data_IF_988168405570
#
_entry.id   IF_988168405570
#
_cell.length_a   1.000
_cell.length_b   1.000
_cell.length_c   1.000
_cell.angle_alpha   90.00
_cell.angle_beta   90.00
_cell.angle_gamma   90.00
#
_symmetry.space_group_name_H-M   'P 1'
#
loop_
_entity.id
_entity.type
_entity.pdbx_description
1 polymer ?
#
# COMPACT_ATOMS: atom_id res chain seq x y z
N UNK A 1 12.32 19.80 -1.47
CA UNK A 1 12.24 18.28 -1.33
C UNK A 1 10.97 17.71 -1.86
N UNK A 2 10.60 17.01 -2.22
CA UNK A 2 8.94 16.56 -2.49
C UNK A 2 8.46 16.05 -1.20
N UNK A 3 7.90 16.63 -0.58
CA UNK A 3 6.83 15.62 0.86
C UNK A 3 6.31 14.70 0.60
N UNK A 4 6.78 13.17 1.01
CA UNK A 4 5.54 12.18 0.61
C UNK A 4 4.43 12.33 0.68
N UNK A 5 3.51 13.18 1.21
CA UNK A 5 2.17 13.73 1.81
C UNK A 5 1.69 14.47 0.61
N UNK A 6 2.81 14.79 -0.33
CA UNK A 6 2.51 15.56 -1.51
C UNK A 6 1.70 15.06 -2.82
N UNK A 7 1.77 13.31 -2.31
CA UNK A 7 1.47 12.16 -3.15
C UNK A 7 -0.28 11.80 -2.98
N UNK A 8 -0.60 12.80 -1.73
CA UNK A 8 -2.15 11.84 -1.22
C UNK A 8 -2.89 12.14 -2.37
N UNK A 9 -3.01 13.52 -3.02
CA UNK A 9 -4.09 13.52 -4.62
C UNK A 9 -4.00 12.47 -5.70
N UNK A 10 -2.73 11.62 -5.74
CA UNK A 10 -2.58 10.71 -6.12
C UNK A 10 -3.28 9.10 -6.15
N UNK A 11 -2.72 9.14 -4.89
CA UNK A 11 -3.23 7.91 -3.88
C UNK A 11 -4.63 7.64 -3.73
N UNK A 12 -5.55 9.46 -3.41
CA UNK A 12 -7.09 8.88 -3.26
C UNK A 12 -7.77 8.87 -4.84
N UNK A 13 -7.29 8.96 -5.65
CA UNK A 13 -7.44 9.10 -7.40
C UNK A 13 -7.73 6.88 -7.12
N UNK A 14 -6.61 6.43 -6.89
CA UNK A 14 -6.49 5.34 -7.09
C UNK A 14 -7.17 4.08 -5.78
N UNK A 15 -7.20 5.19 -4.84
CA UNK A 15 -8.04 4.55 -3.26
C UNK A 15 -9.23 3.84 -4.02
N UNK A 16 -10.10 4.40 -4.91
CA UNK A 16 -11.56 3.78 -5.79
C UNK A 16 -11.39 2.63 -6.32
N UNK A 17 -10.00 2.40 -6.85
CA UNK A 17 -9.80 1.01 -7.38
C UNK A 17 -9.27 0.25 -6.26
N UNK A 18 -8.54 0.14 -5.29
CA UNK A 18 -8.38 -0.82 -4.23
C UNK A 18 -8.10 0.30 -2.74
N UNK A 19 -9.86 0.02 -2.32
CA UNK A 19 -10.62 0.50 -1.22
C UNK A 19 -10.19 0.13 -0.02
N UNK A 20 -9.25 -1.21 -0.65
CA UNK A 20 -8.77 -2.24 1.42
C UNK A 20 -7.40 -1.14 1.56
N UNK A 21 -6.70 -0.48 0.97
CA UNK A 21 -5.56 -0.25 1.26
C UNK A 21 -5.59 1.35 1.78
N UNK A 22 -4.97 1.23 3.09
CA UNK A 22 -4.46 2.00 4.17
C UNK A 22 -3.99 3.00 3.30
N UNK A 23 -4.66 4.34 3.07
CA UNK A 23 -3.47 5.32 2.50
C UNK A 23 -2.11 5.73 3.17
N UNK A 24 -1.76 5.24 4.73
CA UNK A 24 -0.93 5.26 5.47
C UNK A 24 0.52 4.32 5.07
N UNK A 25 -0.26 3.21 4.42
CA UNK A 25 0.73 2.26 3.91
C UNK A 25 1.32 2.74 3.04
N UNK A 26 0.29 3.20 2.29
CA UNK A 26 0.56 3.39 0.73
C UNK A 26 1.58 4.67 0.89
N UNK A 27 1.40 5.58 1.85
CA UNK A 27 2.75 6.83 1.85
C UNK A 27 3.94 6.24 2.79
N UNK A 28 3.76 5.56 3.30
CA UNK A 28 4.92 4.28 3.82
C UNK A 28 6.02 3.47 3.06
N UNK A 29 5.24 3.05 2.38
CA UNK A 29 5.85 2.52 0.84
C UNK A 29 7.07 3.03 0.18
N UNK A 30 5.93 4.79 -0.04
CA UNK A 30 6.56 5.82 -0.86
C UNK A 30 7.94 6.78 -0.15
N UNK A 31 7.47 6.27 1.20
CA UNK A 31 8.82 7.02 1.98
C UNK A 31 9.94 6.07 2.32
N UNK A 32 9.58 4.72 2.23
CA UNK A 32 10.86 3.79 2.39
C UNK A 32 11.64 3.68 0.62
N UNK A 33 10.48 3.38 -0.15
CA UNK A 33 11.17 3.12 -1.44
C UNK A 33 11.63 3.92 -2.26
N UNK A 34 11.38 5.55 -2.01
CA UNK A 34 11.71 6.63 -2.96
C UNK A 34 11.99 7.87 -2.10
N UNK A 35 11.52 7.74 -0.78
CA UNK A 35 11.51 9.29 -0.16
C UNK A 35 10.84 10.64 -0.67
N UNK A 36 9.67 10.05 -1.51
CA UNK A 36 8.48 10.71 -2.53
C UNK A 36 9.23 11.28 -3.81
N UNK A 37 10.63 10.39 -4.06
CA UNK A 37 10.95 11.34 -5.44
C UNK A 37 10.49 10.31 -6.79
N UNK A 38 10.00 10.59 -7.72
CA UNK A 38 9.49 9.92 -8.69
C UNK A 38 10.15 9.43 -9.47
N UNK A 39 11.19 9.47 -9.98
CA UNK A 39 12.07 9.68 -11.17
C UNK A 39 13.44 8.54 -10.42
N UNK A 40 13.11 7.87 -9.27
CA UNK A 40 14.19 7.33 -8.88
C UNK A 40 14.69 5.58 -9.51
N UNK A 41 15.45 5.27 -10.14
CA UNK A 41 15.95 3.99 -10.12
C UNK A 41 16.94 3.38 -9.52
N UNK A 42 16.40 2.08 -8.75
CA UNK A 42 16.94 1.30 -7.53
C UNK A 42 18.51 0.74 -7.83
N UNK A 43 19.50 0.64 -7.49
CA UNK A 43 20.18 0.04 -7.46
C UNK A 43 20.38 -1.86 -7.31
N UNK A 44 18.97 -2.46 -7.66
CA UNK A 44 19.11 -4.01 -7.46
C UNK A 44 19.22 -4.22 -8.44
N UNK A 45 19.00 -5.67 -8.94
CA UNK A 45 19.87 -5.96 -10.09
C UNK A 45 18.48 -5.89 -11.60
N UNK A 46 17.18 -5.53 -10.58
CA UNK A 46 15.96 -5.37 -11.80
C UNK A 46 15.91 -4.03 -12.32
N UNK A 47 16.23 -3.17 -11.61
CA UNK A 47 16.37 -1.53 -11.78
C UNK A 47 15.05 -1.05 -11.31
N UNK A 48 14.53 -1.40 -10.27
CA UNK A 48 12.57 -0.79 -9.29
C UNK A 48 13.03 0.42 -10.02
N UNK A 49 11.92 1.35 -10.48
CA UNK A 49 11.37 2.38 -10.54
C UNK A 49 10.72 3.13 -9.84
N UNK A 50 10.68 4.55 -9.94
CA UNK A 50 9.59 5.69 -9.47
C UNK A 50 9.21 5.50 -7.70
N UNK A 51 8.22 5.76 -7.36
CA UNK A 51 7.61 6.27 -6.05
C UNK A 51 7.61 5.16 -5.23
N UNK A 52 7.11 3.92 -5.23
CA UNK A 52 6.77 2.51 -5.34
C UNK A 52 7.67 1.45 -5.25
N UNK A 53 9.13 2.05 -6.71
CA UNK A 53 10.16 0.80 -6.77
C UNK A 53 9.31 -0.39 -7.72
N UNK A 54 8.82 -0.06 -8.66
CA UNK A 54 8.01 -1.30 -9.63
C UNK A 54 9.46 -2.00 -10.22
N UNK A 55 9.40 -3.17 -10.26
CA UNK A 55 10.45 -3.73 -11.27
C UNK A 55 9.87 -3.54 -12.80
N UNK A 56 10.88 -3.25 -13.84
CA UNK A 56 10.07 -2.76 -14.88
C UNK A 56 9.92 -3.87 -15.92
N UNK A 57 9.20 -4.82 -15.48
CA UNK A 57 9.02 -6.59 -16.57
C UNK A 57 8.67 -6.20 -17.92
N UNK A 58 8.83 -7.14 -18.61
CA UNK A 58 8.62 -7.14 -20.31
C UNK A 58 6.82 -6.72 -20.23
N UNK A 59 6.13 -7.36 -18.60
CA UNK A 59 4.36 -7.44 -18.51
C UNK A 59 4.16 -6.40 -18.61
N UNK A 60 5.10 -5.22 -17.81
CA UNK A 60 4.54 -4.01 -17.07
C UNK A 60 5.60 -2.83 -18.12
N UNK A 61 4.59 -2.04 -17.08
CA UNK A 61 4.96 -0.67 -17.76
C UNK A 61 6.49 -0.88 -18.11
N UNK A 62 7.32 0.08 -18.92
CA UNK A 62 8.65 0.45 -19.35
C UNK A 62 9.10 1.29 -18.17
N UNK A 63 10.03 1.44 -18.15
CA UNK A 63 11.06 2.69 -17.20
C UNK A 63 10.68 3.56 -17.60
N UNK A 64 10.10 4.24 -18.72
CA UNK A 64 9.82 5.47 -19.02
C UNK A 64 8.69 5.57 -18.34
N UNK A 65 7.63 4.98 -18.61
CA UNK A 65 6.06 4.86 -18.07
C UNK A 65 6.37 4.66 -16.49
N UNK A 66 7.05 3.99 -15.86
CA UNK A 66 7.38 4.29 -14.33
C UNK A 66 7.56 5.33 -13.33
N UNK A 67 8.34 6.07 -14.39
CA UNK A 67 8.44 7.65 -14.07
C UNK A 67 7.50 8.35 -13.41
N UNK A 68 6.24 8.08 -14.35
CA UNK A 68 5.04 8.77 -14.04
C UNK A 68 4.05 8.24 -13.02
N UNK A 69 3.94 9.49 -12.12
CA UNK A 69 3.18 9.10 -10.65
C UNK A 69 2.69 8.14 -10.58
N UNK A 70 1.17 8.74 -11.83
CA UNK A 70 0.01 8.40 -11.26
C UNK A 70 0.20 6.98 -11.71
N UNK A 71 0.93 6.62 -12.78
CA UNK A 71 1.05 5.10 -13.36
C UNK A 71 1.98 4.42 -12.27
N UNK A 72 3.12 4.78 -11.98
CA UNK A 72 3.87 3.74 -10.45
C UNK A 72 2.81 4.14 -9.64
N UNK A 73 2.38 4.59 -8.55
CA UNK A 73 1.33 4.60 -7.12
C UNK A 73 0.02 3.66 -7.75
N UNK A 74 -0.26 3.45 -9.12
CA UNK A 74 -1.74 2.60 -9.55
C UNK A 74 -0.75 0.80 -9.50
N UNK A 75 -0.31 1.03 -10.09
CA UNK A 75 1.20 -0.33 -10.17
C UNK A 75 1.01 -1.06 -8.70
N UNK A 76 1.73 0.19 -8.02
CA UNK A 76 2.26 -0.59 -6.46
C UNK A 76 1.06 -0.79 -5.48
N UNK A 77 -0.01 0.37 -5.74
CA UNK A 77 -1.14 -0.24 -4.96
C UNK A 77 -1.94 -1.55 -5.35
N UNK A 78 -1.70 -1.82 -6.22
CA UNK A 78 -2.43 -3.54 -7.25
C UNK A 78 -1.62 -4.15 -7.20
N UNK A 79 -0.49 -3.97 -6.60
CA UNK A 79 0.58 -5.38 -6.15
C UNK A 79 0.48 -5.35 -4.87
N UNK A 80 0.39 -4.14 -3.85
CA UNK A 80 0.08 -4.15 -2.38
C UNK A 80 -1.45 -4.92 -2.61
N UNK A 81 -2.61 -4.78 -3.05
CA UNK A 81 -4.01 -5.60 -2.87
C UNK A 81 -3.89 -6.50 -3.70
N UNK A 82 -2.76 -7.10 -4.48
CA UNK A 82 -3.09 -8.22 -4.79
C UNK A 82 -2.52 -9.19 -3.61
N UNK A 83 -1.41 -9.04 -3.19
CA UNK A 83 -0.46 -9.51 -1.61
C UNK A 83 -1.54 -9.72 -0.62
N UNK A 84 -2.20 -8.82 -0.55
CA UNK A 84 -3.33 -8.32 0.49
C UNK A 84 -4.16 -9.58 0.48
N UNK A 85 -4.55 -9.86 -0.89
CA UNK A 85 -5.96 -11.01 -0.99
C UNK A 85 -4.63 -12.13 -1.07
N UNK A 86 -3.36 -12.51 -1.32
CA UNK A 86 -2.93 -13.90 -1.16
C UNK A 86 -2.70 -14.35 0.26
N UNK A 87 -2.27 -13.34 1.61
CA UNK A 87 -1.64 -13.54 3.08
C UNK A 87 -3.31 -13.10 3.65
N UNK A 88 -4.63 -13.09 3.19
CA UNK A 88 -6.15 -13.11 3.90
C UNK A 88 -5.84 -11.82 4.94
N UNK A 89 -5.12 -10.69 3.87
CA UNK A 89 -5.17 -9.26 4.80
C UNK A 89 -3.91 -9.34 6.19
N UNK A 90 -3.15 -10.24 5.85
CA UNK A 90 -1.84 -10.40 7.24
C UNK A 90 -1.07 -8.96 6.62
N UNK A 91 -0.91 -7.83 6.60
CA UNK A 91 -0.04 -6.97 6.56
C UNK A 91 1.03 -7.03 6.51
N UNK A 92 1.49 -7.48 7.28
CA UNK A 92 3.12 -7.86 7.58
C UNK A 92 3.52 -8.76 6.72
N UNK A 93 2.98 -9.65 6.30
CA UNK A 93 3.07 -10.78 5.61
C UNK A 93 2.95 -10.46 3.99
N UNK A 94 2.01 -8.93 4.14
CA UNK A 94 2.10 -8.43 2.36
C UNK A 94 3.08 -7.69 2.02
N UNK A 95 3.76 -6.83 3.29
CA UNK A 95 4.41 -6.02 3.20
C UNK A 95 6.23 -6.60 2.62
N UNK A 96 5.86 -7.94 2.67
CA UNK A 96 7.24 -8.91 2.98
C UNK A 96 6.73 -9.21 1.57
N UNK A 97 6.11 -9.42 1.10
CA UNK A 97 5.82 -10.12 -0.54
C UNK A 97 6.23 -9.04 -1.22
N UNK A 98 5.66 -7.67 -0.78
CA UNK A 98 5.56 -6.69 -2.01
C UNK A 98 6.84 -6.48 -2.06
N UNK A 99 7.83 -6.41 -0.88
CA UNK A 99 9.34 -6.08 -0.95
C UNK A 99 10.36 -7.14 -2.09
N UNK A 100 9.96 -8.64 -1.52
CA UNK A 100 10.97 -9.64 -2.63
C UNK A 100 9.82 -10.46 -3.44
N UNK A 101 8.67 -10.30 -3.29
CA UNK A 101 7.66 -11.78 -4.06
C UNK A 101 7.75 -13.38 -2.79
N UNK A 102 6.91 -13.98 -3.09
CA UNK A 102 6.45 -15.37 -2.54
C UNK A 102 7.63 -15.75 -2.58
N UNK A 103 8.56 -16.04 -3.84
CA UNK A 103 9.65 -17.22 -3.81
C UNK A 103 11.21 -16.37 -3.32
N UNK A 104 11.13 -14.79 -3.44
CA UNK A 104 12.07 -14.14 -2.25
C UNK A 104 12.39 -14.53 -1.30
N UNK A 105 10.73 -14.18 -0.36
CA UNK A 105 10.14 -14.28 1.07
C UNK A 105 10.59 -15.97 1.48
N UNK A 106 10.44 -16.72 0.79
CA UNK A 106 10.42 -18.38 1.00
C UNK A 106 12.26 -18.39 0.77
N UNK A 107 12.83 -17.82 0.22
CA UNK A 107 14.58 -18.25 -0.14
C UNK A 107 14.91 -17.43 0.91
N UNK A 108 14.42 -16.16 1.92
CA UNK A 108 14.94 -15.32 2.16
C UNK A 108 16.33 -14.23 1.85
N UNK A 109 15.79 -14.35 0.06
CA UNK A 109 16.59 -13.74 -0.66
C UNK A 109 16.08 -12.16 -0.73
N UNK A 110 15.30 -11.16 0.11
CA UNK A 110 14.99 -10.33 -0.03
C UNK A 110 15.85 -8.88 0.61
N UNK A 111 16.96 -8.64 -0.40
CA UNK A 111 17.78 -7.71 0.31
C UNK A 111 18.70 -7.81 1.36
N UNK A 112 19.31 -6.96 1.88
CA UNK A 112 20.52 -6.84 2.90
C UNK A 112 19.48 -6.99 4.04
N UNK A 113 18.35 -6.90 4.54
CA UNK A 113 18.01 -6.65 5.59
C UNK A 113 16.84 -7.61 5.87
N UNK A 114 16.18 -8.49 4.42
CA UNK A 114 15.20 -9.16 4.57
C UNK A 114 13.87 -8.82 4.44
N UNK A 115 12.94 -9.45 4.20
CA UNK A 115 11.42 -9.01 3.67
C UNK A 115 10.31 -8.33 4.97
N UNK A 116 10.83 -9.59 5.81
CA UNK A 116 9.98 -9.19 7.63
C UNK A 116 10.58 -7.95 8.42
N UNK A 117 11.76 -7.85 7.74
CA UNK A 117 12.82 -6.07 8.63
C UNK A 117 11.85 -5.01 7.55
N UNK A 118 12.06 -4.89 6.61
CA UNK A 118 11.10 -4.02 5.46
C UNK A 118 10.00 -4.02 6.23
N UNK A 119 8.97 -5.03 6.95
CA UNK A 119 7.64 -5.21 6.66
C UNK A 119 7.47 -4.08 8.38
N UNK A 120 8.27 -4.80 9.04
CA UNK A 120 8.66 -3.93 10.77
C UNK A 120 9.38 -2.69 10.73
N UNK A 121 9.47 -1.81 9.65
CA UNK A 121 10.28 -0.59 9.88
C UNK A 121 9.24 -0.06 9.08
N UNK A 122 8.23 -0.34 7.99
CA UNK A 122 6.99 0.46 7.77
C UNK A 122 6.39 0.29 8.34
N UNK A 123 5.60 -1.09 9.43
CA UNK A 123 4.73 -0.41 10.32
C UNK A 123 5.07 0.10 11.71
N UNK A 124 6.35 -0.05 12.26
CA UNK A 124 6.54 0.55 13.51
C UNK A 124 7.56 1.80 13.43
N UNK A 125 7.53 2.13 12.12
CA UNK A 125 8.05 3.59 11.80
C UNK A 125 7.49 4.48 10.78
N UNK A 126 6.85 4.10 9.95
CA UNK A 126 6.38 5.12 8.77
C UNK A 126 5.13 5.09 8.53
N UNK A 127 4.55 3.96 8.89
CA UNK A 127 2.90 3.73 9.50
C UNK A 127 2.55 4.82 10.43
N UNK A 128 3.08 4.91 11.88
CA UNK A 128 2.51 5.81 12.58
C UNK A 128 3.30 7.09 11.99
N UNK A 129 4.12 7.52 11.55
CA UNK A 129 4.61 8.46 11.08
C UNK A 129 3.35 9.36 10.26
N UNK A 130 2.80 8.52 9.23
CA UNK A 130 2.01 9.22 8.26
C UNK A 130 0.58 8.91 9.00
N UNK A 131 0.17 8.35 9.73
CA UNK A 131 -1.07 8.12 10.33
C UNK A 131 -1.15 9.77 11.30
N UNK A 132 -0.52 10.02 12.00
CA UNK A 132 -0.57 11.39 12.97
C UNK A 132 -0.55 12.48 11.63
N UNK A 133 0.24 12.84 10.58
CA UNK A 133 0.16 13.33 9.42
C UNK A 133 -1.21 13.24 8.77
N UNK A 134 -2.05 12.08 8.89
CA UNK A 134 -3.01 11.95 8.07
C UNK A 134 -4.42 12.11 8.98
N UNK A 135 -4.19 12.26 10.46
CA UNK A 135 -5.49 12.80 11.48
C UNK A 135 -4.94 14.27 11.43
N UNK A 136 -4.21 14.91 11.01
CA UNK A 136 -4.00 16.34 11.23
C UNK A 136 -4.54 17.13 9.80
N UNK A 137 -4.58 16.68 8.34
CA UNK A 137 -5.46 16.53 7.37
C UNK A 137 -6.64 15.79 7.37
N UNK A 138 -7.10 15.23 8.40
CA UNK A 138 -8.66 14.67 7.91
C UNK A 138 -9.31 15.80 8.48
N UNK A 139 -8.81 16.49 9.22
CA UNK A 139 -9.21 18.08 9.85
C UNK A 139 -9.93 19.13 8.73
N UNK A 140 -8.75 18.96 7.71
CA UNK A 140 -8.92 19.92 6.55
C UNK A 140 -10.54 19.98 5.86
N UNK A 141 -10.86 20.90 5.13
CA UNK A 141 -12.03 21.07 4.49
C UNK A 141 -12.26 20.78 2.85
N UNK A 142 -11.05 20.37 2.65
CA UNK A 142 -11.09 20.40 1.33
C UNK A 142 -11.51 18.39 0.83
N UNK A 143 -11.53 18.11 -0.37
CA UNK A 143 -11.65 16.77 -0.72
C UNK A 143 -10.56 15.84 -0.22
N UNK A 144 -9.56 16.06 0.45
CA UNK A 144 -8.15 15.18 0.74
C UNK A 144 -9.09 14.71 2.11
N UNK A 145 -9.02 15.86 2.98
CA UNK A 145 -9.71 16.01 4.09
C UNK A 145 -10.56 15.20 4.52
N UNK A 146 -12.00 15.61 3.79
CA UNK A 146 -13.06 14.61 3.58
C UNK A 146 -12.90 13.26 3.04
N UNK A 147 -12.19 12.79 2.56
CA UNK A 147 -12.00 11.60 1.99
C UNK A 147 -11.28 10.82 2.96
N UNK A 148 -10.46 11.60 4.28
CA UNK A 148 -9.57 10.66 4.84
C UNK A 148 -10.41 10.73 6.45
N UNK A 149 -11.44 12.00 6.95
CA UNK A 149 -12.32 11.81 7.74
C UNK A 149 -13.09 10.67 7.55
N UNK A 150 -13.68 10.51 6.04
CA UNK A 150 -14.22 9.07 5.82
C UNK A 150 -13.82 7.84 6.72
N UNK A 151 -12.21 7.70 5.87
CA UNK A 151 -11.57 6.40 6.47
C UNK A 151 -11.24 6.70 8.06
N UNK A 152 -11.78 7.56 9.14
CA UNK A 152 -11.93 7.73 10.48
C UNK A 152 -10.69 8.22 10.80
N UNK A 153 -9.39 8.92 10.23
CA UNK A 153 -8.36 9.53 10.43
C UNK A 153 -9.18 10.88 11.41
N UNK A 154 -10.43 10.84 11.72
CA UNK A 154 -10.92 12.51 12.84
C UNK A 154 -10.99 11.87 13.81
N UNK A 155 -10.85 10.23 13.88
CA UNK A 155 -11.21 9.55 15.57
C UNK A 155 -10.00 9.14 15.88
N UNK A 156 -9.03 8.73 15.33
CA UNK A 156 -7.97 8.29 15.68
C UNK A 156 -6.87 7.96 14.48
N UNK A 157 -6.11 7.12 14.40
CA UNK A 157 -5.04 6.27 13.77
C UNK A 157 -5.91 5.81 12.13
N UNK A 158 -6.58 5.94 11.41
CA UNK A 158 -7.82 5.67 10.58
C UNK A 158 -8.44 4.28 11.04
N UNK A 159 -9.74 3.43 10.22
CA UNK A 159 -10.36 2.41 10.24
C UNK A 159 -9.27 0.99 10.73
N UNK A 160 -7.79 1.13 10.09
CA UNK A 160 -6.89 -0.34 10.45
C UNK A 160 -6.25 -0.47 11.50
N UNK A 161 -6.90 0.21 12.85
CA UNK A 161 -6.62 -0.64 13.45
C UNK A 161 -7.50 -1.32 14.68
N UNK A 162 -6.73 -2.82 14.40
CA UNK A 162 -7.86 -3.71 14.72
C UNK A 162 -7.86 -3.16 16.39
N UNK A 163 -9.00 -2.75 16.56
CA UNK A 163 -9.74 -3.54 18.16
C UNK A 163 -8.96 -4.69 18.57
N UNK A 164 -8.57 -4.32 19.68
CA UNK A 164 -8.00 -5.97 20.45
C UNK A 164 -9.23 -6.64 20.37
N UNK A 165 -9.06 -7.57 19.92
CA UNK A 165 -10.37 -9.19 20.58
C UNK A 165 -11.25 -8.82 21.61
N UNK A 166 -11.83 -8.11 22.00
CA UNK A 166 -12.68 -7.76 23.08
C UNK A 166 -14.26 -7.76 22.84
N UNK A 167 -14.76 -7.47 21.77
CA UNK A 167 -16.15 -7.76 20.96
C UNK A 167 -16.55 -8.62 19.94
N UNK A 168 -16.32 -9.77 20.42
CA UNK A 168 -17.45 -10.84 19.06
C UNK A 168 -18.53 -10.43 19.56
N UNK A 169 -19.52 -10.38 18.46
CA UNK A 169 -21.02 -10.46 18.47
C UNK A 169 -21.13 -11.17 17.20
N UNK A 170 -22.36 -11.72 16.96
CA UNK A 170 -22.34 -13.19 15.62
C UNK A 170 -22.69 -12.76 14.45
N UNK A 171 -21.80 -13.55 13.65
CA UNK A 171 -22.09 -14.20 12.34
C UNK A 171 -23.49 -14.32 11.54
N UNK A 172 -23.37 -13.37 10.68
CA UNK A 172 -24.82 -13.39 9.59
C UNK A 172 -24.04 -13.49 8.61
N UNK A 173 -23.73 -14.14 7.71
CA UNK A 173 -22.68 -14.51 6.09
C UNK A 173 -23.85 -14.00 5.31
N UNK A 174 -23.85 -12.83 5.05
CA UNK A 174 -24.19 -12.78 3.05
C UNK A 174 -23.28 -12.55 2.31
N UNK A 175 -23.67 -13.87 1.31
CA UNK A 175 -22.53 -13.91 0.19
C UNK A 175 -23.12 -12.99 -0.37
N UNK A 176 -22.18 -11.59 -0.69
CA UNK A 176 -22.13 -10.97 -1.77
C UNK A 176 -20.98 -10.97 -2.76
N UNK A 177 -21.26 -11.65 -3.83
CA UNK A 177 -20.29 -12.05 -4.90
C UNK A 177 -20.18 -10.27 -5.24
N UNK A 178 -19.01 -9.79 -4.90
CA UNK A 178 -18.79 -8.28 -6.09
C UNK A 178 -18.21 -8.93 -7.43
N UNK A 179 -18.50 -8.08 -8.76
CA UNK A 179 -17.79 -8.13 -9.91
C UNK A 179 -16.37 -8.32 -9.91
N UNK A 180 -16.11 -9.37 -10.73
CA UNK A 180 -14.59 -9.22 -11.28
C UNK A 180 -13.44 -8.17 -11.13
N UNK A 181 -12.82 -7.96 -10.35
CA UNK A 181 -11.97 -6.92 -10.93
C UNK A 181 -10.72 -7.37 -11.57
N UNK A 182 -10.29 -6.59 -12.29
CA UNK A 182 -9.39 -6.83 -13.71
C UNK A 182 -8.20 -7.67 -13.24
N UNK A 183 -7.77 -7.85 -12.36
CA UNK A 183 -6.37 -8.93 -11.70
C UNK A 183 -6.77 -9.91 -10.81
N UNK A 184 -7.95 -10.44 -10.48
CA UNK A 184 -8.14 -11.98 -9.98
C UNK A 184 -8.75 -12.99 -11.00
N UNK A 185 -8.32 -14.22 -11.36
CA UNK A 185 -9.54 -15.07 -11.35
C UNK A 185 -10.55 -15.57 -10.53
N UNK A 186 -11.68 -16.09 -10.78
CA UNK A 186 -12.85 -16.01 -9.71
C UNK A 186 -12.03 -17.63 -9.02
N UNK A 187 -12.08 -17.25 -7.29
CA UNK A 187 -12.10 -18.51 -6.83
C UNK A 187 -13.53 -18.25 -6.02
N UNK A 188 -14.42 -18.28 -6.19
CA UNK A 188 -15.78 -19.06 -5.33
C UNK A 188 -15.51 -20.39 -4.70
N UNK A 189 -15.54 -20.50 -3.74
CA UNK A 189 -16.10 -21.77 -3.03
C UNK A 189 -17.54 -22.13 -3.20
#
# INVERSE_FOLDING_TARGET
MASVVGWLPTVHRWHAEYPDLDPAWILAIIAQESMGFPDVVGSDRVGSVGLMQIAPFSWRPSVSQLKNPSINIQWGMGILDTVQGQTEGDIRRSLALYNCGETGLNAGLCGRHGGWAYSDRLLDYWVPVFRAELTVRAGEHDLIGTWLAELGYRYGMGRWEVMSETEVMPEEKEEVCLPARRFRSRICR
#
